data_IF_828772520050
#
_entry.id   IF_828772520050
#
_cell.length_a   1.000
_cell.length_b   1.000
_cell.length_c   1.000
_cell.angle_alpha   90.00
_cell.angle_beta   90.00
_cell.angle_gamma   90.00
#
_symmetry.space_group_name_H-M   'P 1'
#
loop_
_entity.id
_entity.type
_entity.pdbx_description
1 polymer ?
#
# COMPACT_ATOMS: atom_id res chain seq x y z
N UNK A 1 -48.29 10.61 47.32
CA UNK A 1 -48.14 11.12 45.80
C UNK A 1 -47.03 10.06 45.25
N UNK A 2 -47.66 8.29 44.53
CA UNK A 2 -47.48 8.71 43.55
C UNK A 2 -46.06 9.01 42.69
N UNK A 3 -45.73 7.58 42.03
CA UNK A 3 -45.09 7.10 40.76
C UNK A 3 -43.78 8.12 39.80
N UNK A 4 -42.83 8.15 39.59
CA UNK A 4 -42.77 7.49 37.96
C UNK A 4 -41.62 7.07 37.85
N UNK A 5 -40.99 6.21 37.67
CA UNK A 5 -39.58 5.40 36.74
C UNK A 5 -39.69 6.14 35.87
N UNK A 6 -38.44 6.65 34.88
CA UNK A 6 -38.69 6.61 33.63
C UNK A 6 -36.83 6.50 32.92
N UNK A 7 -36.62 4.99 32.89
CA UNK A 7 -35.32 4.86 32.06
C UNK A 7 -35.48 5.11 30.98
N UNK A 8 -34.49 5.86 29.59
CA UNK A 8 -34.72 6.06 28.12
C UNK A 8 -33.33 6.60 28.26
N UNK A 9 -32.32 6.82 27.57
CA UNK A 9 -31.81 5.57 26.54
C UNK A 9 -31.48 6.29 25.43
N UNK A 10 -30.73 7.22 24.99
CA UNK A 10 -30.69 7.88 23.69
C UNK A 10 -29.48 8.32 23.31
N UNK A 11 -28.99 7.37 22.91
CA UNK A 11 -27.69 6.85 22.07
C UNK A 11 -27.99 8.05 20.98
N UNK A 12 -27.19 8.83 20.57
CA UNK A 12 -27.26 9.91 18.96
C UNK A 12 -25.66 9.22 18.53
N UNK A 13 -26.14 8.79 17.84
CA UNK A 13 -25.05 8.28 16.38
C UNK A 13 -24.71 9.40 15.70
N UNK A 14 -23.82 9.76 16.02
CA UNK A 14 -23.99 10.94 14.68
C UNK A 14 -22.81 10.57 13.98
N UNK A 15 -22.70 9.79 12.73
CA UNK A 15 -21.99 9.24 11.39
C UNK A 15 -22.49 10.15 10.18
N UNK A 16 -22.06 11.82 9.94
CA UNK A 16 -21.80 12.00 8.55
C UNK A 16 -20.83 12.00 8.16
N UNK A 17 -19.91 11.22 7.54
CA UNK A 17 -18.56 11.25 7.03
C UNK A 17 -18.84 11.23 5.25
N UNK A 18 -19.02 12.42 5.18
CA UNK A 18 -18.87 12.64 3.60
C UNK A 18 -17.64 13.31 3.34
N UNK A 19 -16.74 12.28 2.43
CA UNK A 19 -14.94 12.49 1.73
C UNK A 19 -14.58 13.34 2.78
N UNK A 20 -13.54 12.07 2.71
CA UNK A 20 -11.73 11.84 2.27
C UNK A 20 -11.03 10.62 2.52
N UNK A 21 -10.49 9.94 1.50
CA UNK A 21 -9.57 9.06 1.71
C UNK A 21 -10.43 8.09 2.30
N UNK A 22 -11.03 7.17 1.51
CA UNK A 22 -11.37 5.48 2.08
C UNK A 22 -9.73 4.59 1.79
N UNK A 23 -8.83 5.25 2.60
CA UNK A 23 -8.08 3.49 3.50
C UNK A 23 -8.64 3.03 4.02
N UNK A 24 -8.87 1.73 3.06
CA UNK A 24 -9.53 0.76 3.40
C UNK A 24 -8.61 0.05 4.77
N UNK A 25 -8.77 0.21 5.79
CA UNK A 25 -7.84 -0.65 6.80
C UNK A 25 -7.06 -2.20 6.67
N UNK A 26 -6.18 -2.45 7.24
CA UNK A 26 -5.71 -3.58 6.60
C UNK A 26 -6.91 -4.55 6.72
N UNK A 27 -7.53 -5.01 7.50
CA UNK A 27 -8.72 -5.70 7.96
C UNK A 27 -9.51 -5.64 6.49
N UNK A 28 -10.09 -4.50 6.15
CA UNK A 28 -10.50 -4.32 4.59
C UNK A 28 -9.95 -4.70 3.48
N UNK A 29 -8.75 -4.68 3.60
CA UNK A 29 -8.49 -5.10 2.65
C UNK A 29 -7.64 -7.03 2.06
N UNK A 30 -7.94 -7.49 3.99
CA UNK A 30 -7.75 -8.83 3.91
C UNK A 30 -9.18 -9.53 3.21
N UNK A 31 -10.15 -8.74 4.44
CA UNK A 31 -11.90 -9.34 3.84
C UNK A 31 -11.43 -9.18 2.42
N UNK A 32 -11.43 -7.83 1.40
CA UNK A 32 -11.72 -7.96 -0.17
C UNK A 32 -11.20 -8.94 -0.77
N UNK A 33 -9.79 -9.41 -0.13
CA UNK A 33 -9.13 -10.52 -0.89
C UNK A 33 -9.61 -11.70 -0.68
N UNK A 34 -9.82 -11.97 0.46
CA UNK A 34 -10.80 -13.12 0.83
C UNK A 34 -12.28 -13.55 0.04
N UNK A 35 -12.61 -12.60 -0.57
CA UNK A 35 -14.08 -12.78 -1.22
C UNK A 35 -13.64 -12.36 -2.76
N UNK A 36 -12.77 -12.04 -3.07
CA UNK A 36 -11.39 -12.24 -4.40
C UNK A 36 -11.09 -13.10 -4.68
N UNK A 37 -10.76 -13.83 -4.49
CA UNK A 37 -9.57 -15.02 -4.63
C UNK A 37 -8.62 -14.66 -5.80
N UNK A 38 -9.47 -14.52 -6.36
CA UNK A 38 -8.92 -14.32 -7.59
C UNK A 38 -7.67 -13.51 -7.92
N UNK A 39 -7.46 -12.69 -6.78
CA UNK A 39 -6.12 -11.46 -6.84
C UNK A 39 -5.07 -12.21 -6.38
N UNK A 40 -5.10 -13.56 -5.47
CA UNK A 40 -4.24 -14.43 -5.48
C UNK A 40 -4.04 -15.81 -6.42
N UNK A 41 -4.93 -15.97 -6.73
CA UNK A 41 -4.93 -17.12 -7.74
C UNK A 41 -5.00 -17.54 -9.24
N UNK A 42 -5.06 -15.74 -9.93
CA UNK A 42 -4.93 -15.70 -11.34
C UNK A 42 -3.32 -15.83 -11.88
N UNK A 43 -3.17 -15.85 -13.04
CA UNK A 43 -1.92 -16.24 -13.61
C UNK A 43 -1.99 -14.56 -13.67
N UNK A 44 -0.15 -13.98 -14.02
CA UNK A 44 0.10 -13.31 -14.64
C UNK A 44 -0.59 -12.42 -15.88
N UNK A 45 -1.02 -11.32 -15.83
CA UNK A 45 -0.83 -10.91 -17.66
C UNK A 45 0.47 -10.74 -18.33
N UNK A 46 0.57 -10.30 -19.15
CA UNK A 46 1.88 -9.60 -19.77
C UNK A 46 1.47 -8.20 -20.61
N UNK A 47 1.96 -7.06 -20.00
CA UNK A 47 1.92 -5.63 -20.54
C UNK A 47 2.32 -5.53 -21.75
N UNK A 48 2.66 -4.15 -22.32
CA UNK A 48 3.01 -3.81 -23.84
C UNK A 48 4.31 -4.01 -23.96
N UNK A 49 5.06 -4.52 -22.97
CA UNK A 49 6.79 -5.02 -22.36
C UNK A 49 6.76 -6.49 -22.34
N UNK A 50 6.00 -7.37 -22.50
CA UNK A 50 6.09 -8.74 -22.28
C UNK A 50 5.89 -8.89 -20.77
N UNK A 51 5.97 -7.88 -20.23
CA UNK A 51 6.18 -8.18 -18.72
C UNK A 51 4.89 -8.94 -18.15
N UNK A 52 5.86 -9.99 -17.23
CA UNK A 52 4.10 -10.56 -16.22
C UNK A 52 4.04 -9.55 -15.08
N UNK A 53 2.29 -8.97 -15.51
CA UNK A 53 1.63 -8.47 -14.28
C UNK A 53 0.57 -8.72 -13.44
N UNK A 54 0.69 -9.40 -12.16
CA UNK A 54 0.00 -9.40 -11.66
C UNK A 54 -1.89 -8.72 -11.26
N UNK A 55 -2.57 -9.63 -10.65
CA UNK A 55 -3.84 -8.22 -10.16
C UNK A 55 -3.40 -7.39 -9.10
N UNK A 56 -3.76 -6.19 -9.28
CA UNK A 56 -3.92 -5.44 -7.88
C UNK A 56 -4.98 -4.75 -7.72
N UNK A 57 -5.27 -5.42 -6.48
CA UNK A 57 -6.22 -4.17 -5.83
C UNK A 57 -6.67 -3.13 -5.93
N UNK A 58 -8.07 -2.90 -6.28
CA UNK A 58 -8.89 -0.98 -6.10
C UNK A 58 -7.99 -0.37 -5.34
N UNK A 59 -7.28 -1.06 -3.97
CA UNK A 59 -6.55 0.33 -3.31
C UNK A 59 -5.26 0.60 -3.60
N UNK A 60 -4.53 -0.39 -4.33
CA UNK A 60 -3.29 -0.04 -4.83
C UNK A 60 -3.40 0.11 -6.62
N UNK A 61 -4.38 0.66 -7.26
CA UNK A 61 -4.34 0.51 -8.97
C UNK A 61 -3.38 1.37 -9.22
N UNK A 62 -2.96 2.44 -8.87
CA UNK A 62 -2.03 3.35 -8.90
C UNK A 62 -0.71 3.84 -8.70
N UNK A 63 -0.15 2.17 -8.26
CA UNK A 63 1.19 2.19 -7.89
C UNK A 63 1.30 0.71 -8.54
N UNK A 64 1.86 0.23 -9.99
CA UNK A 64 1.84 -0.59 -10.54
C UNK A 64 2.87 -1.54 -10.13
N UNK A 65 3.94 -0.86 -9.27
CA UNK A 65 5.03 -2.01 -8.65
C UNK A 65 4.54 -2.92 -7.34
N UNK A 66 4.64 -1.11 -6.39
CA UNK A 66 4.01 -1.60 -4.68
C UNK A 66 2.96 -1.98 -4.91
N UNK A 67 1.73 -1.85 -5.96
CA UNK A 67 0.56 -2.75 -6.06
C UNK A 67 1.09 -4.29 -6.13
N UNK A 68 1.24 -4.15 -7.04
CA UNK A 68 1.42 -5.79 -7.47
C UNK A 68 2.37 -6.71 -5.56
N UNK A 69 2.76 -6.12 -5.18
CA UNK A 69 3.74 -6.18 -4.01
C UNK A 69 2.50 -6.48 -2.56
N UNK A 70 1.87 -5.42 -2.71
CA UNK A 70 0.81 -5.19 -1.63
C UNK A 70 -0.32 -5.91 -1.42
N UNK A 71 -0.51 -6.58 -2.96
CA UNK A 71 -2.18 -7.24 -3.26
C UNK A 71 -1.42 -8.79 -3.07
N UNK A 72 -0.18 -8.76 -3.58
CA UNK A 72 0.63 -10.84 -3.07
C UNK A 72 0.62 -10.64 -1.65
N UNK A 73 1.12 -9.32 -1.26
CA UNK A 73 1.44 -9.78 0.46
C UNK A 73 -0.01 -10.54 1.54
N UNK A 74 -1.00 -10.54 0.90
CA UNK A 74 -2.33 -10.63 1.52
C UNK A 74 -2.90 -12.24 1.23
N UNK A 75 -2.09 -12.68 0.47
CA UNK A 75 -1.86 -14.00 -0.43
C UNK A 75 -1.29 -15.08 0.71
N UNK A 76 -0.47 -15.23 0.38
CA UNK A 76 0.74 -16.41 0.41
C UNK A 76 1.97 -15.89 0.31
N UNK A 77 2.86 -16.78 1.08
CA UNK A 77 4.41 -16.58 0.62
C UNK A 77 4.97 -17.19 -0.60
N UNK A 78 4.57 -17.86 -1.49
CA UNK A 78 4.52 -18.50 -2.52
C UNK A 78 3.72 -17.12 -3.71
N UNK A 79 3.39 -17.00 -3.91
CA UNK A 79 2.62 -15.54 -4.28
C UNK A 79 3.68 -14.63 -4.24
N UNK A 80 3.96 -14.35 -3.53
CA UNK A 80 5.04 -13.24 -2.86
C UNK A 80 6.45 -13.44 -3.34
N UNK A 81 6.90 -14.78 -3.71
CA UNK A 81 8.36 -15.23 -4.21
C UNK A 81 7.99 -14.80 -5.78
N UNK A 82 6.25 -15.09 -6.12
CA UNK A 82 6.49 -14.87 -7.87
C UNK A 82 6.25 -13.43 -8.50
N UNK A 83 6.36 -12.63 -7.61
CA UNK A 83 6.43 -10.85 -7.56
C UNK A 83 7.60 -10.79 -8.68
N UNK A 84 7.75 -10.20 -10.13
CA UNK A 84 9.14 -10.08 -10.68
C UNK A 84 10.09 -9.10 -10.10
N UNK A 85 9.78 -8.13 -8.73
CA UNK A 85 10.75 -7.34 -7.94
C UNK A 85 11.52 -8.42 -6.78
N UNK A 86 10.98 -9.39 -6.31
CA UNK A 86 11.43 -10.57 -5.32
C UNK A 86 12.29 -11.34 -6.26
N UNK A 87 13.42 -11.27 -5.62
CA UNK A 87 14.55 -12.59 -6.23
C UNK A 87 15.18 -12.85 -4.53
N UNK A 88 15.45 -14.11 -4.68
CA UNK A 88 15.76 -14.88 -3.70
C UNK A 88 15.71 -14.43 -2.28
N UNK A 89 13.98 -14.17 -2.42
CA UNK A 89 13.62 -13.58 -1.23
C UNK A 89 13.67 -11.83 -1.12
N UNK A 90 14.40 -11.77 -1.69
CA UNK A 90 14.87 -9.52 -1.56
C UNK A 90 14.13 -8.59 -2.60
N UNK A 91 13.88 -8.08 -2.31
CA UNK A 91 12.64 -7.10 -2.98
C UNK A 91 14.22 -6.38 -3.79
N UNK A 92 14.28 -6.51 -5.19
CA UNK A 92 15.93 -6.62 -5.85
C UNK A 92 15.27 -4.92 -6.94
N UNK A 93 13.92 -4.75 -7.29
CA UNK A 93 13.72 -3.13 -7.86
C UNK A 93 13.95 -1.70 -6.97
N UNK A 94 15.00 -1.42 -7.92
CA UNK A 94 15.18 0.34 -7.60
C UNK A 94 13.48 0.81 -7.87
N UNK A 95 13.06 1.56 -7.41
CA UNK A 95 11.92 2.27 -7.44
C UNK A 95 12.22 4.11 -7.49
N UNK A 96 11.29 4.78 -7.61
CA UNK A 96 10.91 6.13 -7.24
C UNK A 96 9.29 5.75 -7.06
N UNK A 97 8.76 6.30 -5.78
CA UNK A 97 7.33 7.08 -5.34
C UNK A 97 7.13 8.49 -5.45
N UNK A 98 6.25 8.55 -5.68
CA UNK A 98 5.68 9.78 -6.06
C UNK A 98 4.43 10.08 -4.55
N UNK A 99 4.40 10.99 -3.85
CA UNK A 99 3.28 10.96 -3.02
C UNK A 99 2.37 12.56 -3.62
N UNK A 100 0.92 12.84 -2.56
CA UNK A 100 0.40 13.67 -3.09
C UNK A 100 0.54 15.33 -2.57
N UNK A 101 1.24 15.01 -0.72
CA UNK A 101 1.48 15.69 -0.47
C UNK A 101 2.75 15.64 0.34
N UNK A 102 2.90 16.64 1.68
CA UNK A 102 3.57 16.27 2.43
C UNK A 102 3.64 15.18 3.29
N UNK A 103 4.95 13.79 3.31
CA UNK A 103 4.79 12.89 4.02
C UNK A 103 4.72 13.41 5.53
N UNK A 104 3.77 12.44 6.27
CA UNK A 104 3.64 12.83 7.92
C UNK A 104 5.36 11.86 8.10
N UNK A 105 5.61 12.62 9.56
CA UNK A 105 7.06 12.03 9.93
C UNK A 105 6.97 10.32 10.42
N UNK A 106 6.09 10.10 10.62
CA UNK A 106 6.12 8.59 10.78
C UNK A 106 6.99 7.59 9.24
N UNK A 107 5.85 8.15 7.91
CA UNK A 107 6.28 7.88 6.39
C UNK A 107 7.47 8.30 6.66
N UNK A 108 8.10 8.99 6.96
CA UNK A 108 9.62 9.73 6.58
C UNK A 108 10.53 8.68 7.01
N UNK A 109 9.96 8.36 8.33
CA UNK A 109 11.00 7.23 9.00
C UNK A 109 10.61 6.06 8.48
N UNK A 110 9.68 5.63 8.24
CA UNK A 110 9.68 4.52 7.34
C UNK A 110 10.51 4.38 6.28
N UNK A 111 10.19 5.50 5.39
CA UNK A 111 11.14 6.14 4.45
C UNK A 111 12.58 5.41 4.23
N UNK A 112 13.15 6.22 5.21
CA UNK A 112 14.34 6.27 5.63
C UNK A 112 14.92 4.55 6.30
N UNK A 113 14.03 4.15 7.21
CA UNK A 113 14.34 2.48 7.41
C UNK A 113 14.75 1.74 6.31
N UNK A 114 13.74 1.86 5.09
CA UNK A 114 13.81 1.28 4.01
C UNK A 114 14.88 1.62 3.15
N UNK A 115 15.13 2.64 3.05
CA UNK A 115 16.76 3.29 2.15
C UNK A 115 16.04 4.22 1.20
N UNK A 116 14.74 5.01 0.99
CA UNK A 116 14.54 6.08 0.33
C UNK A 116 15.16 7.01 0.38
N UNK A 117 15.85 7.98 -0.13
CA UNK A 117 16.19 9.56 0.06
C UNK A 117 14.89 10.33 -0.75
N UNK A 118 15.01 11.60 -0.19
CA UNK A 118 14.38 12.32 -1.11
C UNK A 118 14.81 13.27 -2.35
N UNK A 119 14.02 12.87 -3.68
CA UNK A 119 15.00 13.05 -5.09
C UNK A 119 14.28 14.72 -5.19
N UNK A 120 14.46 15.78 -4.68
CA UNK A 120 14.22 17.02 -5.02
C UNK A 120 13.50 18.43 -4.43
N UNK A 121 14.08 18.02 -2.88
CA UNK A 121 13.98 18.98 -2.10
C UNK A 121 14.22 18.68 -0.59
N UNK A 122 13.29 19.13 0.54
CA UNK A 122 13.47 19.09 2.24
C UNK A 122 12.76 18.07 2.66
N UNK A 123 13.20 17.09 3.05
CA UNK A 123 12.51 15.71 3.69
C UNK A 123 10.85 15.55 3.70
N UNK A 124 10.56 16.74 4.55
CA UNK A 124 8.92 16.94 5.53
C UNK A 124 8.60 18.32 3.93
N UNK A 125 9.20 18.26 3.44
CA UNK A 125 8.17 18.78 1.84
C UNK A 125 8.40 17.72 0.92
N UNK A 126 8.92 16.56 0.37
CA UNK A 126 9.37 15.55 -0.47
C UNK A 126 8.29 14.97 -0.88
N UNK A 127 7.92 15.58 -1.74
CA UNK A 127 6.72 14.26 -2.80
C UNK A 127 7.58 13.45 -4.05
N UNK A 128 9.22 13.73 -3.84
CA UNK A 128 9.36 12.39 -4.78
C UNK A 128 10.57 11.62 -3.99
N UNK A 129 10.61 10.49 -3.53
CA UNK A 129 11.18 9.48 -2.88
C UNK A 129 11.75 8.58 -3.87
N UNK A 130 13.48 8.11 -3.86
CA UNK A 130 14.25 7.40 -4.63
C UNK A 130 14.41 6.36 -3.50
N UNK A 131 14.38 4.99 -3.95
CA UNK A 131 15.41 3.75 -3.56
C UNK A 131 16.26 3.56 -4.53
N UNK A 132 17.52 3.64 -4.35
CA UNK A 132 19.08 3.17 -4.88
C UNK A 132 19.25 1.59 -4.73
N UNK A 133 19.05 1.08 -3.39
CA UNK A 133 19.36 -0.16 -3.22
C UNK A 133 18.39 -1.22 -3.78
N UNK A 134 18.83 -2.18 -3.48
CA UNK A 134 18.32 -3.42 -4.79
C UNK A 134 18.42 -4.64 -3.93
N UNK A 135 18.34 -4.75 -2.17
CA UNK A 135 18.51 -5.98 -1.86
C UNK A 135 17.50 -5.58 -0.31
N UNK A 136 16.26 -5.44 -0.75
CA UNK A 136 15.95 -5.06 0.61
C UNK A 136 15.12 -5.95 1.28
N UNK A 137 14.92 -6.41 2.26
CA UNK A 137 13.58 -7.20 3.23
C UNK A 137 12.37 -6.32 2.78
N UNK A 138 11.63 -7.26 1.79
CA UNK A 138 9.90 -7.02 1.46
C UNK A 138 9.62 -6.73 2.33
N UNK A 139 9.41 -7.23 3.38
CA UNK A 139 8.30 -6.62 4.83
C UNK A 139 9.30 -4.92 5.51
N UNK A 140 10.23 -4.99 4.87
CA UNK A 140 10.13 -3.29 4.74
C UNK A 140 9.58 -2.29 4.10
N UNK A 141 9.55 -2.46 3.17
CA UNK A 141 8.18 -2.22 1.89
C UNK A 141 6.99 -2.45 2.36
N UNK A 142 6.44 -3.49 2.86
CA UNK A 142 5.08 -3.58 3.53
C UNK A 142 4.99 -2.35 4.27
N UNK A 143 5.79 -2.01 5.15
CA UNK A 143 5.43 -0.84 5.85
C UNK A 143 4.60 0.02 5.59
N UNK A 144 4.86 0.55 4.04
CA UNK A 144 4.27 1.49 3.27
C UNK A 144 3.02 1.32 2.84
N UNK A 145 2.48 0.20 3.04
CA UNK A 145 0.97 0.11 2.97
C UNK A 145 -0.22 0.74 3.63
N UNK A 146 0.19 1.01 5.07
CA UNK A 146 -0.14 1.91 5.51
C UNK A 146 -0.86 3.66 5.20
N UNK A 147 0.47 3.78 4.56
CA UNK A 147 0.51 5.28 3.87
C UNK A 147 -0.15 5.38 2.27
N UNK A 148 -0.37 3.97 1.90
CA UNK A 148 -0.67 3.90 0.53
C UNK A 148 -1.44 5.22 -0.38
N UNK A 149 -2.44 5.37 0.58
CA UNK A 149 -3.11 7.09 -0.11
C UNK A 149 -2.30 8.09 -0.47
N UNK A 150 -1.26 7.92 0.05
CA UNK A 150 -0.37 8.91 0.09
C UNK A 150 0.24 9.11 -1.15
N UNK A 151 0.58 7.91 -1.99
CA UNK A 151 1.46 7.95 -2.80
C UNK A 151 0.64 7.27 -4.02
N UNK A 152 0.81 8.73 -5.01
CA UNK A 152 0.22 8.39 -6.36
C UNK A 152 0.47 7.88 -7.26
N UNK A 153 1.86 7.26 -7.04
CA UNK A 153 2.37 6.89 -8.14
C UNK A 153 3.65 5.94 -8.38
N UNK A 154 3.79 4.99 -8.78
CA UNK A 154 5.25 4.18 -8.46
C UNK A 154 5.90 4.02 -10.12
N UNK A 155 7.47 4.11 -10.07
CA UNK A 155 8.10 3.82 -10.80
C UNK A 155 9.37 3.04 -11.01
N UNK A 156 9.95 2.15 -11.33
CA UNK A 156 10.95 1.61 -11.36
C UNK A 156 11.99 2.12 -11.94
N UNK A 157 12.89 2.41 -11.20
CA UNK A 157 14.64 2.44 -11.37
C UNK A 157 15.44 1.54 -12.55
N UNK A 158 15.32 0.67 -11.74
CA UNK A 158 16.08 -0.86 -12.55
C UNK A 158 15.37 -2.05 -12.39
N UNK A 159 14.64 -2.29 -13.79
CA UNK A 159 13.75 -2.93 -14.00
C UNK A 159 14.24 -4.13 -14.48
N UNK A 160 14.14 -5.56 -14.34
CA UNK A 160 15.21 -6.70 -15.53
C UNK A 160 13.78 -6.83 -15.99
#
# INVERSE_FOLDING_TARGET
>A
MKTVLITLGLVSFAILLSGCGNTLPKNEAEQFIAKNKSYCTDQPTQDKKGKNVFPIIPLYEKMPILGQLFTASYCNDERMATIAEITDGQYTAGSIIWLQDNPPEEMITILHDIGYTCSGGTEGTCTKWRLAETSIDPQKILQLRSFSQKITDDACVYCK
#
